data_IF_051271309165
#
_entry.id   IF_051271309165
#
_cell.length_a   1.000
_cell.length_b   1.000
_cell.length_c   1.000
_cell.angle_alpha   90.00
_cell.angle_beta   90.00
_cell.angle_gamma   90.00
#
_symmetry.space_group_name_H-M   'P 1'
#
loop_
_entity.id
_entity.type
_entity.pdbx_description
1 polymer ?
#
# COMPACT_ATOMS: atom_id res chain seq x y z
N UNK A 1 14.45 16.15 -3.61
CA UNK A 1 14.58 16.04 -2.27
C UNK A 1 13.62 16.21 -0.91
N UNK A 2 12.57 17.09 -0.92
CA UNK A 2 11.55 17.45 -0.42
C UNK A 2 10.27 16.07 -0.18
N UNK A 3 11.06 15.32 -1.80
CA UNK A 3 9.68 14.20 -1.66
C UNK A 3 10.54 13.07 -0.53
N UNK A 4 11.48 13.22 -0.61
CA UNK A 4 11.88 12.01 0.95
C UNK A 4 11.50 12.59 2.30
N UNK A 5 11.14 13.59 2.41
CA UNK A 5 10.61 14.52 4.02
C UNK A 5 9.02 14.20 4.16
N UNK A 6 8.31 13.41 3.01
CA UNK A 6 6.83 13.56 2.92
C UNK A 6 6.36 12.29 2.40
N UNK A 7 5.32 11.56 2.70
CA UNK A 7 5.08 10.37 2.34
C UNK A 7 3.91 10.75 1.67
N UNK A 8 3.07 10.22 0.68
CA UNK A 8 2.25 10.29 0.42
C UNK A 8 1.16 8.84 0.59
N UNK A 9 0.14 9.27 1.68
CA UNK A 9 -1.15 8.24 1.78
C UNK A 9 -1.84 8.51 1.15
N UNK A 10 -2.81 7.54 -0.29
CA UNK A 10 -3.48 7.22 -0.77
C UNK A 10 -4.81 7.23 -0.17
N UNK A 11 -5.55 8.19 -0.07
CA UNK A 11 -6.86 8.32 0.45
C UNK A 11 -7.82 6.88 0.31
N UNK A 12 -8.03 6.30 -1.10
CA UNK A 12 -8.72 5.06 -1.11
C UNK A 12 -7.96 3.71 0.07
N UNK A 13 -6.93 4.16 0.08
CA UNK A 13 -6.18 2.85 0.61
C UNK A 13 -6.17 2.89 2.34
N UNK A 14 -6.39 4.20 2.89
CA UNK A 14 -6.24 4.60 4.32
C UNK A 14 -7.86 4.20 4.81
N UNK A 15 -8.93 4.48 4.12
CA UNK A 15 -9.94 4.02 4.35
C UNK A 15 -10.05 2.69 4.30
N UNK A 16 -9.47 1.76 3.10
CA UNK A 16 -9.51 0.10 3.03
C UNK A 16 -8.90 -0.62 3.73
N UNK A 17 -8.14 -0.21 4.21
CA UNK A 17 -6.56 -0.85 5.41
C UNK A 17 -6.77 -0.21 6.35
N UNK A 18 -5.83 -0.72 7.34
CA UNK A 18 -5.36 0.16 8.49
C UNK A 18 -4.53 0.64 8.10
N UNK A 19 -4.14 2.06 9.40
CA UNK A 19 -3.49 2.86 8.94
C UNK A 19 -1.76 2.01 8.87
N UNK A 20 -1.76 1.56 9.33
CA UNK A 20 -0.43 0.86 9.42
C UNK A 20 0.16 0.21 8.01
N UNK A 21 -0.92 -0.31 7.67
CA UNK A 21 -0.54 -1.22 6.33
C UNK A 21 -0.99 0.23 4.97
N UNK A 22 -1.62 1.01 5.15
CA UNK A 22 -0.93 2.38 4.27
C UNK A 22 -0.16 2.86 4.69
N UNK A 23 0.13 3.08 5.62
CA UNK A 23 1.81 3.73 5.81
C UNK A 23 2.80 3.09 4.39
N UNK A 24 2.85 1.48 5.00
CA UNK A 24 4.07 0.77 4.59
C UNK A 24 4.08 0.34 3.28
N UNK A 25 2.39 0.17 2.83
CA UNK A 25 2.36 0.43 1.33
C UNK A 25 2.76 1.52 0.82
N UNK A 26 2.84 3.15 1.03
CA UNK A 26 2.89 4.25 0.45
C UNK A 26 4.63 4.25 0.81
N UNK A 27 5.43 3.63 1.92
CA UNK A 27 6.77 3.43 2.07
C UNK A 27 7.29 2.55 0.59
N UNK A 28 6.46 1.42 0.69
CA UNK A 28 7.40 0.74 -0.74
C UNK A 28 7.13 1.22 -1.79
N UNK A 29 5.95 1.89 -2.04
CA UNK A 29 5.45 2.68 -3.40
C UNK A 29 6.89 3.40 -3.66
N UNK A 30 7.27 4.50 -2.45
CA UNK A 30 8.27 5.40 -2.78
C UNK A 30 9.58 4.78 -3.08
N UNK A 31 9.51 3.96 -1.89
CA UNK A 31 10.97 3.13 -2.96
C UNK A 31 11.22 3.13 -4.19
N UNK A 32 9.94 2.25 -4.43
CA UNK A 32 9.71 1.46 -5.62
C UNK A 32 10.12 2.60 -6.51
N UNK A 33 9.54 3.86 -6.89
CA UNK A 33 9.49 5.22 -7.69
C UNK A 33 10.91 5.33 -7.79
N UNK A 34 11.72 5.51 -6.24
CA UNK A 34 13.26 5.69 -6.34
C UNK A 34 14.09 5.02 -6.90
N UNK A 35 14.27 3.24 -6.76
CA UNK A 35 15.15 2.70 -7.43
C UNK A 35 14.51 2.31 -8.71
N UNK A 36 13.20 2.61 -9.43
CA UNK A 36 12.92 2.53 -10.62
C UNK A 36 13.20 3.84 -12.02
N UNK A 37 13.41 5.05 -10.70
CA UNK A 37 14.07 6.02 -11.49
C UNK A 37 15.47 5.86 -11.77
N UNK A 38 16.02 5.55 -10.89
CA UNK A 38 17.80 5.70 -10.43
C UNK A 38 17.96 4.04 -12.05
N UNK A 39 17.06 3.36 -12.12
CA UNK A 39 17.20 2.35 -13.50
C UNK A 39 17.84 1.02 -12.28
N UNK A 40 17.39 0.68 -11.04
CA UNK A 40 18.19 -0.07 -10.12
C UNK A 40 17.16 -1.22 -10.00
N UNK A 41 16.29 -1.47 -10.50
CA UNK A 41 15.21 -2.46 -10.06
C UNK A 41 15.83 -3.83 -11.17
N UNK A 42 16.08 -4.54 -9.78
CA UNK A 42 16.50 -6.05 -10.32
C UNK A 42 15.42 -7.10 -11.02
N UNK A 43 14.38 -7.25 -11.94
CA UNK A 43 13.73 -7.83 -12.49
C UNK A 43 12.43 -7.33 -11.68
N UNK A 44 12.53 -5.80 -11.89
CA UNK A 44 11.27 -5.74 -10.48
C UNK A 44 11.81 -5.28 -8.79
N UNK A 45 12.80 -6.34 -8.97
CA UNK A 45 12.95 -6.61 -7.55
C UNK A 45 14.07 -5.60 -6.53
N UNK A 46 13.44 -4.79 -5.55
CA UNK A 46 14.10 -3.68 -4.29
C UNK A 46 14.25 -4.36 -3.16
N UNK A 47 16.01 -4.10 -2.64
CA UNK A 47 15.66 -4.45 -1.37
C UNK A 47 15.21 -3.58 -0.29
N UNK A 48 15.19 -3.70 0.94
CA UNK A 48 14.51 -2.86 1.93
C UNK A 48 14.33 -3.35 3.15
N UNK A 49 15.70 -3.18 3.96
CA UNK A 49 15.58 -3.86 5.39
C UNK A 49 14.38 -3.35 6.26
N UNK A 50 14.13 -4.50 7.50
CA UNK A 50 12.50 -3.31 8.81
C UNK A 50 13.88 -2.31 9.00
N UNK A 51 15.42 -2.25 9.24
CA UNK A 51 15.32 -0.91 10.17
C UNK A 51 15.39 0.53 9.79
N UNK A 52 15.18 0.41 7.64
CA UNK A 52 15.14 1.38 6.83
C UNK A 52 13.68 1.56 6.92
N UNK A 53 12.79 1.00 6.91
CA UNK A 53 11.81 1.33 7.05
C UNK A 53 10.82 1.87 7.96
N UNK A 54 11.39 1.12 9.62
CA UNK A 54 11.64 1.68 10.58
C UNK A 54 11.87 2.87 10.80
N UNK A 55 13.16 3.45 10.73
CA UNK A 55 13.64 4.89 10.31
C UNK A 55 12.88 5.76 9.43
N UNK A 56 12.10 5.18 8.38
CA UNK A 56 11.45 6.02 7.77
C UNK A 56 9.83 6.26 8.52
N UNK A 57 9.18 5.57 9.16
CA UNK A 57 7.77 5.09 9.06
C UNK A 57 7.10 4.99 10.67
N UNK A 58 8.29 4.70 11.24
CA UNK A 58 8.58 4.38 12.49
C UNK A 58 7.76 2.93 13.13
N UNK A 59 7.20 2.29 12.20
CA UNK A 59 6.59 0.58 12.06
C UNK A 59 7.72 -0.19 12.26
N UNK A 60 7.02 -1.08 13.66
CA UNK A 60 7.78 -1.75 14.15
C UNK A 60 8.02 -2.98 13.03
N UNK A 61 9.28 -4.06 13.18
CA UNK A 61 9.43 -5.04 12.95
C UNK A 61 7.49 -6.22 12.76
N UNK A 62 7.31 -5.98 13.45
CA UNK A 62 5.90 -7.24 13.42
C UNK A 62 4.71 -6.37 13.12
N UNK A 63 4.83 -4.87 13.17
CA UNK A 63 3.81 -4.08 12.20
C UNK A 63 4.13 -3.90 10.82
N UNK A 64 5.34 -3.99 10.34
CA UNK A 64 5.95 -4.31 9.24
C UNK A 64 5.61 -5.34 8.52
N UNK A 65 5.30 -6.49 9.06
CA UNK A 65 4.98 -8.05 9.25
C UNK A 65 3.59 -8.12 8.71
N UNK A 66 2.98 -7.49 9.60
CA UNK A 66 1.58 -7.93 9.58
C UNK A 66 0.88 -6.65 8.01
N UNK A 67 1.83 -5.94 7.95
CA UNK A 67 1.18 -4.66 6.49
C UNK A 67 1.58 -5.64 5.28
N UNK A 68 2.69 -5.97 5.61
CA UNK A 68 3.52 -7.03 3.94
C UNK A 68 2.43 -7.97 4.05
N UNK A 69 1.73 -8.68 4.93
CA UNK A 69 0.78 -10.01 4.56
C UNK A 69 -0.72 -9.57 4.09
N UNK A 70 -1.05 -8.16 4.60
CA UNK A 70 -2.10 -7.92 3.97
C UNK A 70 -1.55 -7.67 2.44
N UNK A 71 -1.13 -6.82 2.35
CA UNK A 71 -0.48 -6.20 1.00
C UNK A 71 -0.04 -7.33 0.20
N UNK A 72 0.34 -8.28 0.69
CA UNK A 72 0.61 -9.28 -0.12
C UNK A 72 -0.83 -10.35 -0.47
N UNK A 73 -1.72 -10.52 0.34
CA UNK A 73 -3.26 -11.10 -0.11
C UNK A 73 -3.99 -10.73 -1.23
N UNK A 74 -3.19 -9.06 -1.24
CA UNK A 74 -4.16 -8.41 -2.59
C UNK A 74 -3.36 -8.35 -3.80
N UNK A 75 -2.10 -8.98 -3.79
CA UNK A 75 -1.33 -9.02 -4.90
C UNK A 75 -0.62 -7.87 -5.16
N UNK A 76 -0.49 -7.14 -4.09
CA UNK A 76 0.15 -5.31 -4.40
C UNK A 76 1.77 -5.76 -4.41
N UNK A 77 2.38 -6.53 -3.48
CA UNK A 77 3.77 -6.76 -3.24
C UNK A 77 3.83 -7.93 -3.50
N UNK A 78 5.14 -8.54 -3.64
CA UNK A 78 5.68 -9.88 -3.31
C UNK A 78 7.20 -9.72 -2.39
N UNK A 79 7.26 -10.55 -1.87
CA UNK A 79 8.54 -10.28 -0.40
C UNK A 79 9.35 -11.55 -0.60
N UNK A 80 10.67 -11.69 -0.94
CA UNK A 80 11.57 -12.62 -0.69
C UNK A 80 12.68 -12.42 0.13
N UNK A 81 13.38 -13.22 0.74
CA UNK A 81 15.24 -12.77 1.64
C UNK A 81 15.37 -13.84 0.85
N UNK A 82 16.38 -13.35 0.64
CA UNK A 82 17.97 -13.62 -0.16
C UNK A 82 19.10 -13.07 0.21
N UNK A 83 20.12 -14.14 0.11
CA UNK A 83 21.55 -13.63 0.58
C UNK A 83 22.00 -14.18 1.89
N UNK A 84 23.25 -13.43 1.87
CA UNK A 84 24.01 -14.01 3.71
C UNK A 84 24.74 -12.49 3.36
N UNK A 85 24.59 -12.19 4.69
CA UNK A 85 23.20 -12.56 5.43
C UNK A 85 22.07 -12.13 4.40
N UNK A 86 20.97 -12.65 5.06
CA UNK A 86 19.62 -12.77 4.57
C UNK A 86 19.18 -11.21 4.66
N UNK A 87 18.65 -10.71 3.26
CA UNK A 87 18.30 -9.23 3.01
C UNK A 87 16.68 -9.60 2.64
N UNK A 88 16.26 -8.53 2.49
CA UNK A 88 14.44 -8.40 2.68
C UNK A 88 14.24 -7.95 1.08
N UNK A 89 13.44 -8.43 -0.06
CA UNK A 89 13.12 -7.87 -0.98
C UNK A 89 11.43 -7.92 -1.66
N UNK A 90 11.19 -6.61 -2.55
CA UNK A 90 10.07 -6.65 -2.80
C UNK A 90 10.21 -6.37 -4.33
N UNK A 91 9.16 -6.93 -4.35
CA UNK A 91 8.36 -6.74 -6.16
C UNK A 91 7.34 -6.08 -5.80
N UNK A 92 6.73 -4.84 -6.57
CA UNK A 92 5.76 -4.05 -6.72
C UNK A 92 4.70 -4.07 -8.11
N UNK A 93 3.57 -4.50 -7.55
CA UNK A 93 2.81 -4.67 -8.80
C UNK A 93 2.00 -3.31 -9.24
N UNK A 94 2.44 -2.60 -9.90
CA UNK A 94 2.21 -0.83 -10.28
C UNK A 94 0.08 -1.20 -10.97
N UNK A 95 0.52 -2.86 -11.47
CA UNK A 95 -1.11 -2.81 -12.16
C UNK A 95 -2.14 -3.34 -11.13
N UNK A 96 -1.65 -4.10 -10.29
CA UNK A 96 -2.61 -4.16 -9.53
C UNK A 96 -3.05 -3.24 -8.52
N UNK A 97 -1.87 -2.52 -8.37
CA UNK A 97 -2.24 -1.05 -7.27
C UNK A 97 -2.97 -0.03 -8.13
N UNK A 98 -2.56 -0.07 -9.34
CA UNK A 98 -3.79 1.38 -9.95
C UNK A 98 -4.91 0.57 -9.98
N UNK A 99 -5.29 -0.58 -10.33
CA UNK A 99 -6.53 -1.00 -10.37
C UNK A 99 -7.40 -1.10 -8.67
N UNK A 100 -6.67 -1.51 -7.94
CA UNK A 100 -7.49 -1.40 -6.36
C UNK A 100 -7.53 0.14 -6.34
N UNK A 101 -6.40 1.04 -6.50
CA UNK A 101 -6.72 2.38 -6.25
C UNK A 101 -8.00 2.90 -6.97
N UNK A 102 -8.36 2.58 -8.47
CA UNK A 102 -9.21 2.83 -8.61
C UNK A 102 -10.76 2.27 -8.36
N UNK A 103 -10.47 1.07 -8.22
CA UNK A 103 -11.84 0.14 -7.72
C UNK A 103 -12.38 1.59 -5.92
N UNK A 104 -11.02 1.27 -5.36
CA UNK A 104 -11.49 1.90 -3.89
C UNK A 104 -11.72 3.13 -3.73
N UNK A 105 -11.21 3.85 -4.91
CA UNK A 105 -11.94 5.32 -5.25
C UNK A 105 -12.93 5.89 -5.64
N UNK A 106 -14.03 4.38 -6.35
CA UNK A 106 -14.97 4.50 -6.74
C UNK A 106 -15.45 4.56 -5.80
N UNK A 107 -15.62 3.81 -4.98
CA UNK A 107 -16.60 3.47 -3.84
C UNK A 107 -16.49 4.81 -3.29
N UNK A 108 -15.35 4.94 -2.69
CA UNK A 108 -15.52 6.89 -1.74
C UNK A 108 -15.98 7.45 -2.63
N UNK A 109 -16.25 7.52 -4.01
CA UNK A 109 -16.78 8.73 -4.72
C UNK A 109 -18.29 8.57 -4.54
N UNK A 110 -18.66 7.50 -4.31
CA UNK A 110 -20.41 7.04 -4.68
C UNK A 110 -20.84 7.34 -3.27
N UNK A 111 -19.94 6.82 -2.20
CA UNK A 111 -20.33 7.26 -0.83
C UNK A 111 -20.41 8.43 -0.29
N UNK A 112 -19.29 9.32 -0.83
CA UNK A 112 -19.14 10.40 -0.29
C UNK A 112 -19.64 11.72 -1.53
N UNK A 113 -19.99 11.62 -2.77
CA UNK A 113 -20.25 12.10 -3.44
C UNK A 113 -21.29 12.48 -4.00
N UNK A 114 -22.67 11.44 -3.23
CA UNK A 114 -23.73 11.28 -3.71
C UNK A 114 -24.26 11.86 -2.03
N UNK A 115 -25.16 13.18 -2.69
CA UNK A 115 -25.88 13.43 -0.80
C UNK A 115 -27.00 13.05 -1.32
N UNK A 116 -27.89 12.29 -1.71
CA UNK A 116 -29.09 12.66 -2.53
C UNK A 116 -29.95 11.71 -1.79
N UNK A 117 -31.10 11.03 -2.43
CA UNK A 117 -31.95 10.24 -1.60
C UNK A 117 -31.29 8.44 -1.96
N UNK A 118 -30.75 8.40 -2.52
CA UNK A 118 -30.14 6.75 -2.67
C UNK A 118 -28.61 6.68 -1.61
N UNK A 119 -28.40 7.93 -1.34
CA UNK A 119 -27.19 7.74 -0.01
C UNK A 119 -26.88 5.93 0.76
N UNK A 120 -28.43 6.03 1.06
CA UNK A 120 -29.02 4.87 2.44
C UNK A 120 -28.32 3.70 1.13
N UNK A 121 -29.19 3.60 0.33
CA UNK A 121 -28.53 1.95 -0.77
C UNK A 121 -27.18 2.05 -0.84
N UNK A 122 -26.44 3.10 -1.23
CA UNK A 122 -24.71 3.49 -1.71
C UNK A 122 -24.16 2.78 -0.14
N UNK A 123 -24.73 3.55 1.07
CA UNK A 123 -23.87 3.18 1.91
C UNK A 123 -23.95 1.45 2.47
N UNK A 124 -25.42 1.03 2.30
CA UNK A 124 -25.52 -0.38 2.53
C UNK A 124 -24.59 -1.29 1.54
N UNK A 125 -24.28 -0.60 0.49
CA UNK A 125 -22.91 -1.27 -0.43
C UNK A 125 -21.71 -1.06 0.11
N UNK A 126 -21.81 0.42 0.38
CA UNK A 126 -20.17 0.03 1.11
C UNK A 126 -19.91 -0.83 2.23
N UNK A 127 -20.71 -1.18 3.20
CA UNK A 127 -20.85 -1.56 4.43
C UNK A 127 -20.77 -2.81 3.94
N UNK A 128 -21.15 -3.51 3.15
CA UNK A 128 -20.95 -4.68 2.73
C UNK A 128 -19.69 -5.18 2.14
N UNK A 129 -19.13 -3.53 1.59
CA UNK A 129 -17.91 -4.24 0.41
C UNK A 129 -16.99 -3.89 1.62
N UNK A 130 -17.13 -3.22 2.73
CA UNK A 130 -15.92 -3.11 4.47
C UNK A 130 -15.85 -4.17 5.10
N UNK A 131 -17.40 -5.06 5.26
CA UNK A 131 -17.71 -6.37 5.98
C UNK A 131 -16.69 -7.51 5.17
N UNK A 132 -17.12 -7.63 3.78
CA UNK A 132 -16.56 -8.53 3.34
C UNK A 132 -14.72 -8.84 3.82
N UNK A 133 -14.04 -7.28 4.14
CA UNK A 133 -12.97 -7.81 4.45
C UNK A 133 -12.62 -7.82 6.18
#
# INVERSE_FOLDING_TARGET
MFGNDFLRLPRPFIRRFNLNTAVMLSEIYSEYTYWKSENKLENGWFFSTVENIYCNTGLSKHQQLTACKELMDYGIIKVKYQGLPKKRYFKFDSAVFNKLYSDFQSYLLKSCGDTGSTVSEENSEVVKFVASF
#
